data_IF_885024208836
#
_entry.id   IF_885024208836
#
_cell.length_a   1.000
_cell.length_b   1.000
_cell.length_c   1.000
_cell.angle_alpha   90.00
_cell.angle_beta   90.00
_cell.angle_gamma   90.00
#
_symmetry.space_group_name_H-M   'P 1'
#
loop_
_entity.id
_entity.type
_entity.pdbx_description
1 polymer ?
#
# COMPACT_ATOMS: atom_id res chain seq x y z
N UNK A 1 8.24 2.64 26.67
CA UNK A 1 8.35 3.20 25.12
C UNK A 1 7.03 3.17 24.05
N UNK A 2 6.52 4.49 24.33
CA UNK A 2 5.75 5.41 24.17
C UNK A 2 5.47 5.02 22.85
N UNK A 3 4.28 4.74 21.64
CA UNK A 3 3.75 4.16 20.68
C UNK A 3 3.73 5.81 20.02
N UNK A 4 4.34 5.69 18.93
CA UNK A 4 4.70 6.54 18.07
C UNK A 4 3.17 6.99 17.57
N UNK A 5 2.70 7.40 17.82
CA UNK A 5 1.31 8.60 17.38
C UNK A 5 1.53 8.92 16.04
N UNK A 6 0.71 8.60 14.74
CA UNK A 6 1.02 9.12 13.71
C UNK A 6 1.56 8.42 12.42
N UNK A 7 1.90 6.71 12.83
CA UNK A 7 2.21 5.98 12.08
C UNK A 7 1.10 4.51 12.18
N UNK A 8 -0.23 5.13 12.56
CA UNK A 8 -1.00 3.69 12.35
C UNK A 8 -2.25 4.70 11.98
N UNK A 9 -3.52 3.39 11.43
CA UNK A 9 -4.50 4.06 10.90
C UNK A 9 -5.28 3.89 11.72
N UNK A 10 -6.57 4.66 12.16
CA UNK A 10 -7.69 4.44 12.84
C UNK A 10 -8.60 4.95 12.23
N UNK A 11 -9.76 3.73 12.27
CA UNK A 11 -11.04 4.47 11.40
C UNK A 11 -11.18 4.64 9.99
N UNK A 12 -11.36 6.06 9.26
CA UNK A 12 -11.58 5.36 8.16
C UNK A 12 -10.26 6.68 7.33
N UNK A 13 -9.76 6.14 6.51
CA UNK A 13 -8.47 7.34 5.64
C UNK A 13 -8.91 7.27 4.08
N UNK A 14 -8.72 8.33 3.51
CA UNK A 14 -8.65 8.26 1.90
C UNK A 14 -7.21 9.13 1.16
N UNK A 15 -7.09 8.38 0.56
CA UNK A 15 -6.34 9.16 -0.77
C UNK A 15 -6.68 10.07 -2.19
N UNK A 16 -6.42 11.11 -1.30
CA UNK A 16 -7.15 12.43 -2.70
C UNK A 16 -5.88 13.12 -3.03
N UNK A 17 -6.45 13.72 -4.49
CA UNK A 17 -5.55 14.04 -5.47
C UNK A 17 -5.51 15.83 -5.08
N UNK A 18 -4.45 16.51 -4.61
CA UNK A 18 -4.32 17.68 -4.41
C UNK A 18 -3.33 18.34 -4.97
N UNK A 19 -2.61 17.94 -6.08
CA UNK A 19 -2.07 18.48 -6.96
C UNK A 19 -1.37 17.92 -8.07
N UNK A 20 -1.20 18.71 -9.58
CA UNK A 20 -0.86 18.30 -10.62
C UNK A 20 0.46 18.33 -11.30
N UNK A 21 1.38 19.43 -10.45
CA UNK A 21 2.73 19.52 -10.61
C UNK A 21 3.21 20.22 -9.33
N UNK A 22 4.95 19.19 -9.28
CA UNK A 22 5.83 19.36 -7.96
C UNK A 22 5.00 18.44 -6.88
N UNK A 23 5.49 18.58 -5.54
CA UNK A 23 4.83 17.83 -4.67
C UNK A 23 4.51 18.63 -3.42
N UNK A 24 3.24 18.29 -2.85
CA UNK A 24 2.76 16.84 -3.10
C UNK A 24 1.52 16.81 -4.14
N UNK A 25 1.42 15.73 -4.75
CA UNK A 25 0.68 15.18 -5.70
C UNK A 25 -0.75 14.65 -4.97
N UNK A 26 -0.54 14.05 -4.28
CA UNK A 26 -1.46 13.11 -3.27
C UNK A 26 -1.18 13.57 -1.95
N UNK A 27 -2.28 13.33 -1.02
CA UNK A 27 -2.43 12.92 0.21
C UNK A 27 -3.37 11.97 0.92
N UNK A 28 -2.99 11.31 1.70
CA UNK A 28 -3.65 10.10 2.45
C UNK A 28 -4.32 11.21 3.80
N UNK A 29 -5.50 11.00 3.86
CA UNK A 29 -6.43 11.99 5.06
C UNK A 29 -7.19 10.92 5.59
N UNK A 30 -7.27 11.49 7.10
CA UNK A 30 -8.29 10.82 8.12
C UNK A 30 -8.78 12.22 8.58
N UNK A 31 -9.60 12.01 8.79
CA UNK A 31 -10.70 13.02 9.79
C UNK A 31 -9.76 14.46 9.58
N UNK A 32 -9.88 14.91 8.14
CA UNK A 32 -9.74 16.15 7.89
C UNK A 32 -7.86 16.56 8.08
N UNK A 33 -7.31 15.56 8.90
CA UNK A 33 -6.16 15.73 8.83
C UNK A 33 -4.93 14.53 7.80
N UNK A 34 -3.96 15.50 7.70
CA UNK A 34 -3.42 14.87 6.63
C UNK A 34 -2.26 14.00 7.48
N UNK A 35 -1.93 12.42 7.48
CA UNK A 35 -0.89 12.17 7.65
C UNK A 35 0.00 11.52 6.79
N UNK A 36 -0.25 11.64 5.38
CA UNK A 36 0.82 11.46 4.51
C UNK A 36 0.57 12.23 3.31
N UNK A 37 1.67 13.14 2.21
CA UNK A 37 1.66 13.47 1.83
C UNK A 37 2.71 12.67 -0.29
N UNK A 38 2.43 12.68 -0.66
CA UNK A 38 2.95 11.42 -1.43
C UNK A 38 3.10 12.31 -2.56
N UNK A 39 4.17 12.15 -3.58
CA UNK A 39 4.66 12.28 -4.96
C UNK A 39 4.20 11.66 -5.78
N UNK A 40 3.92 12.01 -7.31
CA UNK A 40 3.04 11.54 -8.40
C UNK A 40 3.13 10.07 -8.34
N UNK A 41 2.13 8.99 -8.62
CA UNK A 41 2.00 7.93 -8.54
C UNK A 41 2.27 7.61 -9.79
N UNK A 42 3.31 6.49 -10.22
CA UNK A 42 3.93 6.29 -11.39
C UNK A 42 4.80 4.70 -11.22
N UNK A 43 4.26 3.40 -11.82
CA UNK A 43 4.85 2.31 -11.90
C UNK A 43 6.55 2.57 -12.39
N UNK A 44 6.89 2.89 -13.55
CA UNK A 44 7.97 3.02 -13.90
C UNK A 44 9.17 3.36 -12.93
N UNK A 45 8.59 4.77 -12.40
CA UNK A 45 9.57 5.32 -10.96
C UNK A 45 9.35 4.19 -9.68
N UNK A 46 8.63 3.83 -9.61
CA UNK A 46 8.75 2.96 -8.42
C UNK A 46 9.29 1.59 -8.05
N UNK A 47 9.34 0.88 -9.81
CA UNK A 47 9.27 -0.34 -9.72
C UNK A 47 11.45 -0.21 -10.63
N UNK A 48 11.56 0.65 -11.46
CA UNK A 48 12.77 1.32 -12.05
C UNK A 48 13.24 2.29 -11.94
N UNK A 49 13.10 3.04 -11.01
CA UNK A 49 13.40 4.10 -11.14
C UNK A 49 13.50 4.74 -9.77
N UNK A 50 13.55 6.17 -9.11
CA UNK A 50 14.15 6.85 -8.14
C UNK A 50 13.13 6.94 -6.78
N UNK A 51 12.17 6.24 -7.46
CA UNK A 51 11.07 5.93 -6.30
C UNK A 51 9.95 7.11 -5.66
N UNK A 52 9.18 6.75 -5.35
CA UNK A 52 8.06 8.05 -5.01
C UNK A 52 7.80 7.96 -3.77
N UNK A 53 8.46 9.37 -3.58
CA UNK A 53 8.40 10.33 -2.64
C UNK A 53 7.07 9.98 -1.27
N UNK A 54 7.13 9.75 -0.04
CA UNK A 54 6.35 10.03 0.88
C UNK A 54 6.81 11.33 1.99
N UNK A 55 6.18 11.79 2.63
CA UNK A 55 6.03 12.64 3.42
C UNK A 55 5.44 12.55 4.63
N UNK A 56 5.61 11.95 6.18
CA UNK A 56 4.50 11.90 7.23
C UNK A 56 4.57 13.57 7.43
N UNK A 57 3.10 13.49 8.22
CA UNK A 57 2.78 14.51 8.77
C UNK A 57 3.56 14.76 10.08
N UNK A 58 4.87 14.17 10.84
CA UNK A 58 5.95 14.43 11.57
C UNK A 58 7.30 14.76 10.48
N UNK A 59 7.26 15.28 9.83
CA UNK A 59 7.70 15.70 8.58
C UNK A 59 9.28 14.22 8.12
N UNK A 60 8.72 13.36 8.81
CA UNK A 60 9.47 12.06 8.21
C UNK A 60 9.80 12.13 6.74
N UNK A 61 10.46 11.44 5.98
CA UNK A 61 10.53 11.12 4.82
C UNK A 61 10.59 9.50 4.21
N UNK A 62 9.87 8.57 3.32
CA UNK A 62 9.60 7.56 3.12
C UNK A 62 10.00 7.96 1.49
N UNK A 63 10.12 6.49 0.93
CA UNK A 63 10.03 6.16 -0.49
C UNK A 63 9.32 5.03 -0.81
N UNK A 64 8.68 4.98 -1.62
CA UNK A 64 8.10 3.75 -2.10
C UNK A 64 9.08 3.51 -3.64
N UNK A 65 9.49 2.28 -3.42
CA UNK A 65 10.89 2.09 -4.60
C UNK A 65 10.23 0.45 -4.23
N UNK A 66 11.45 0.05 -5.16
CA UNK A 66 11.52 -2.20 -5.64
C UNK A 66 12.88 -2.25 -5.23
N UNK A 67 13.18 -3.24 -5.30
CA UNK A 67 14.17 -4.20 -4.87
C UNK A 67 14.29 -5.84 -5.82
N UNK A 68 15.18 -6.11 -5.84
CA UNK A 68 15.01 -8.01 -6.54
C UNK A 68 14.98 -9.00 -5.26
N UNK A 69 14.80 -10.20 -5.19
CA UNK A 69 14.97 -10.95 -4.54
C UNK A 69 14.71 -12.35 -5.59
N UNK A 70 16.12 -12.23 -5.76
CA UNK A 70 16.04 -13.89 -7.52
C UNK A 70 15.91 -13.03 -8.00
N UNK A 71 14.42 -13.72 -8.84
CA UNK A 71 13.94 -13.09 -10.20
C UNK A 71 12.44 -12.18 -10.08
N UNK A 72 12.56 -11.64 -8.35
CA UNK A 72 11.07 -11.37 -8.59
C UNK A 72 11.44 -9.84 -7.96
N UNK A 73 10.15 -9.02 -8.62
CA UNK A 73 10.57 -7.43 -8.45
C UNK A 73 9.44 -7.52 -7.29
N UNK A 74 10.17 -7.00 -5.96
CA UNK A 74 9.51 -7.09 -4.33
C UNK A 74 9.25 -5.18 -3.95
N UNK A 75 8.16 -5.16 -4.28
CA UNK A 75 7.68 -3.59 -4.20
C UNK A 75 8.13 -3.27 -2.76
N UNK A 76 8.84 -2.26 -1.83
CA UNK A 76 9.19 -2.11 -0.70
C UNK A 76 8.90 -0.14 -0.14
N UNK A 77 8.52 -0.14 0.96
CA UNK A 77 8.26 1.13 1.36
C UNK A 77 9.84 1.31 2.72
N UNK A 78 10.80 2.36 2.07
CA UNK A 78 11.91 2.41 2.98
C UNK A 78 12.07 4.13 3.23
N UNK A 79 12.83 3.95 4.65
CA UNK A 79 12.87 5.57 5.62
C UNK A 79 14.35 5.29 5.29
N UNK A 80 15.32 6.59 6.14
CA UNK A 80 16.41 6.34 6.91
C UNK A 80 17.57 5.40 6.74
N UNK A 81 16.25 4.94 8.01
CA UNK A 81 16.23 3.98 9.38
C UNK A 81 16.04 2.13 8.79
N UNK A 82 15.70 2.46 7.38
CA UNK A 82 15.99 0.91 6.48
C UNK A 82 14.24 0.73 6.39
N UNK A 83 13.67 -0.59 6.48
CA UNK A 83 12.56 -0.98 5.94
C UNK A 83 11.60 -0.81 6.21
N UNK A 84 10.22 -0.09 5.78
CA UNK A 84 9.21 0.15 6.68
C UNK A 84 8.03 -1.07 6.23
N UNK A 85 7.78 -0.95 4.75
CA UNK A 85 6.87 -2.12 4.20
C UNK A 85 7.31 -2.86 3.01
N UNK A 86 7.62 -4.39 3.01
CA UNK A 86 7.90 -5.40 1.73
C UNK A 86 6.54 -6.15 1.65
N UNK A 87 6.62 -5.74 0.24
CA UNK A 87 5.34 -6.85 -0.25
C UNK A 87 5.64 -7.92 -1.10
N UNK A 88 5.09 -8.95 -1.53
CA UNK A 88 5.29 -9.55 -2.35
C UNK A 88 3.92 -10.84 -3.04
N UNK A 89 4.07 -11.11 -3.94
CA UNK A 89 3.25 -11.75 -4.32
C UNK A 89 2.35 -13.24 -3.56
N UNK A 90 1.65 -13.47 -3.38
CA UNK A 90 0.66 -14.68 -2.89
C UNK A 90 0.43 -15.63 -4.04
N UNK A 91 -0.01 -16.90 -3.74
CA UNK A 91 -0.66 -18.08 -4.22
C UNK A 91 -1.48 -17.63 -5.02
N UNK A 92 -2.62 -17.21 -4.55
CA UNK A 92 -3.79 -16.48 -5.17
C UNK A 92 -3.43 -15.16 -6.04
N UNK A 93 -4.48 -15.07 -7.37
CA UNK A 93 -4.19 -14.21 -8.17
C UNK A 93 -4.44 -12.83 -7.17
N UNK A 94 -3.54 -11.57 -7.86
CA UNK A 94 -3.73 -10.48 -7.24
C UNK A 94 -3.91 -10.71 -5.66
N UNK A 95 -3.44 -11.07 -4.68
CA UNK A 95 -3.30 -10.90 -3.40
C UNK A 95 -1.97 -11.16 -2.92
N UNK A 96 -1.78 -10.65 -1.99
CA UNK A 96 -0.23 -9.91 -1.63
C UNK A 96 0.21 -9.83 -0.27
N UNK A 97 1.29 -10.19 0.24
CA UNK A 97 1.86 -10.18 1.59
C UNK A 97 2.27 -8.57 1.85
N UNK A 98 1.76 -8.46 3.27
CA UNK A 98 2.52 -6.62 3.54
C UNK A 98 3.33 -6.70 4.77
N UNK A 99 4.75 -7.27 4.76
CA UNK A 99 5.59 -7.05 5.94
C UNK A 99 5.79 -6.11 6.06
N UNK A 100 5.78 -6.07 7.86
CA UNK A 100 6.79 -4.67 7.93
C UNK A 100 7.62 -5.52 9.32
N UNK A 101 8.36 -4.50 10.37
CA UNK A 101 9.01 -5.08 11.60
C UNK A 101 8.65 -6.10 11.94
N UNK A 102 6.97 -5.59 12.83
CA UNK A 102 6.36 -6.21 13.76
C UNK A 102 5.00 -6.62 13.23
N UNK A 103 4.57 -6.90 12.01
CA UNK A 103 3.64 -6.87 11.29
C UNK A 103 3.59 -7.79 10.03
N UNK A 104 2.57 -8.65 10.07
CA UNK A 104 2.48 -9.37 8.62
C UNK A 104 0.92 -9.40 8.23
N UNK A 105 0.51 -8.86 6.87
CA UNK A 105 -0.78 -8.66 6.63
C UNK A 105 -0.98 -9.23 5.27
N UNK A 106 -2.30 -9.74 4.78
CA UNK A 106 -2.62 -10.15 3.48
C UNK A 106 -3.79 -9.07 3.00
N UNK A 107 -3.17 -8.67 1.82
CA UNK A 107 -4.48 -7.77 0.67
C UNK A 107 -4.77 -8.71 0.53
N UNK A 108 -6.35 -8.93 -0.12
CA UNK A 108 -6.84 -9.86 -1.03
C UNK A 108 -8.08 -9.16 -1.65
N UNK A 109 -8.05 -9.52 -2.30
CA UNK A 109 -9.42 -8.77 -3.45
C UNK A 109 -10.93 -9.54 -2.88
N UNK A 110 -12.14 -9.01 -2.83
CA UNK A 110 -12.80 -9.25 -2.77
C UNK A 110 -13.81 -9.46 -4.18
N UNK A 111 -14.02 -10.83 -4.64
CA UNK A 111 -14.87 -11.26 -5.64
C UNK A 111 -15.01 -10.07 -6.65
N UNK A 112 -15.87 -10.76 -7.76
CA UNK A 112 -16.42 -9.53 -8.75
C UNK A 112 -17.82 -9.20 -8.48
N UNK A 113 -17.91 -7.77 -8.24
CA UNK A 113 -19.43 -7.14 -8.40
C UNK A 113 -19.47 -6.58 -9.63
N UNK A 114 -20.40 -7.63 -11.07
CA UNK A 114 -21.06 -7.25 -12.12
C UNK A 114 -20.46 -6.54 -12.92
N UNK A 115 -19.98 -6.00 -13.70
CA UNK A 115 -19.45 -5.49 -15.53
C UNK A 115 -18.68 -4.26 -14.65
N UNK A 116 -19.22 -3.14 -13.44
CA UNK A 116 -18.53 -2.36 -13.29
C UNK A 116 -17.73 -2.32 -12.13
N UNK A 117 -17.52 -3.56 -11.29
CA UNK A 117 -17.20 -3.96 -9.64
C UNK A 117 -16.39 -3.17 -9.35
N UNK A 118 -16.57 -2.04 -8.69
CA UNK A 118 -15.57 -1.31 -7.80
C UNK A 118 -14.94 -2.50 -7.03
N UNK A 119 -13.60 -2.55 -7.13
CA UNK A 119 -12.47 -3.45 -6.94
C UNK A 119 -12.09 -3.64 -5.24
N UNK A 120 -13.49 -4.00 -4.38
CA UNK A 120 -13.03 -3.87 -3.15
C UNK A 120 -12.15 -5.33 -2.87
N UNK A 121 -11.24 -4.94 -1.40
CA UNK A 121 -10.10 -5.53 -1.28
C UNK A 121 -10.38 -5.73 0.32
N UNK A 122 -9.37 -6.59 0.92
CA UNK A 122 -9.35 -6.88 2.44
C UNK A 122 -8.26 -7.17 2.61
N UNK A 123 -7.77 -5.80 4.20
CA UNK A 123 -6.63 -6.81 4.83
C UNK A 123 -6.70 -7.26 5.69
N UNK A 124 -6.24 -8.36 5.66
CA UNK A 124 -6.20 -9.57 6.31
C UNK A 124 -4.86 -9.49 8.05
N UNK A 125 -4.74 -9.94 9.02
CA UNK A 125 -4.07 -10.13 10.31
C UNK A 125 -4.21 -11.62 10.00
N UNK A 126 -3.65 -12.70 9.82
CA UNK A 126 -4.02 -13.77 9.91
C UNK A 126 -5.58 -13.77 9.19
N UNK A 127 -6.29 -14.73 10.25
CA UNK A 127 -7.49 -15.05 9.16
C UNK A 127 -8.57 -13.72 9.60
N UNK A 128 -8.35 -12.57 10.24
CA UNK A 128 -8.99 -11.64 10.44
C UNK A 128 -8.70 -11.12 9.90
N UNK A 129 -10.18 -10.48 9.20
CA UNK A 129 -9.93 -9.06 8.76
C UNK A 129 -9.97 -7.51 9.28
N UNK A 130 -9.03 -7.03 8.98
CA UNK A 130 -8.82 -5.96 10.08
C UNK A 130 -9.19 -4.04 9.14
N UNK A 131 -9.25 -4.92 7.86
CA UNK A 131 -9.79 -3.15 7.06
C UNK A 131 -10.35 -4.18 5.82
N UNK A 132 -11.37 -3.01 5.37
CA UNK A 132 -11.57 -3.27 3.49
C UNK A 132 -11.08 -2.16 2.95
N UNK A 133 -10.49 -2.46 1.83
CA UNK A 133 -9.80 -0.88 0.96
C UNK A 133 -10.97 -1.35 -0.15
N UNK A 134 -11.09 0.13 -0.55
CA UNK A 134 -12.31 0.57 -1.59
C UNK A 134 -11.08 1.25 -2.96
N UNK A 135 -11.20 0.15 -4.02
CA UNK A 135 -10.39 0.92 -5.06
C UNK A 135 -11.00 2.28 -5.68
N UNK A 136 -12.27 2.48 -5.96
CA UNK A 136 -13.10 3.24 -6.66
C UNK A 136 -12.75 4.69 -6.25
N UNK A 137 -13.51 4.39 -4.36
CA UNK A 137 -13.11 5.76 -3.56
C UNK A 137 -11.61 5.84 -3.35
N UNK A 138 -10.89 5.19 -3.81
CA UNK A 138 -9.55 5.23 -2.69
C UNK A 138 -9.69 5.17 -1.37
N UNK A 139 -10.47 4.52 -0.49
CA UNK A 139 -10.96 4.69 1.07
C UNK A 139 -9.97 3.66 1.44
N UNK A 140 -9.88 3.27 2.96
CA UNK A 140 -9.66 2.26 3.85
C UNK A 140 -10.77 2.78 4.85
N UNK A 141 -11.32 1.85 5.07
CA UNK A 141 -12.23 1.28 6.53
C UNK A 141 -11.31 0.37 7.33
N UNK A 142 -10.61 0.88 8.59
CA UNK A 142 -10.35 0.25 9.69
C UNK A 142 -11.21 -0.18 10.57
N UNK A 143 -11.24 -1.59 11.11
CA UNK A 143 -12.01 -2.14 11.96
C UNK A 143 -11.07 -1.90 13.23
N UNK A 144 -9.31 -2.47 13.01
CA UNK A 144 -8.13 -2.20 14.63
C UNK A 144 -7.11 -1.48 13.70
N UNK A 145 -6.60 -0.77 14.19
CA UNK A 145 -5.53 0.09 14.03
C UNK A 145 -4.25 -0.47 12.92
N UNK A 146 -4.11 0.05 12.13
CA UNK A 146 -3.43 -0.28 10.63
C UNK A 146 -2.15 0.34 10.86
N UNK A 147 -0.92 -0.67 10.57
CA UNK A 147 0.67 0.46 9.91
C UNK A 147 0.16 1.49 8.91
N UNK A 148 0.45 2.37 8.95
CA UNK A 148 0.37 3.31 7.62
C UNK A 148 1.66 3.08 6.40
N UNK A 149 2.28 2.31 6.73
CA UNK A 149 3.17 1.54 5.39
C UNK A 149 2.00 0.87 4.89
N UNK A 150 1.33 -0.17 5.39
CA UNK A 150 0.17 -1.56 5.02
C UNK A 150 -0.21 -0.19 4.21
N UNK A 151 -1.08 0.68 4.61
CA UNK A 151 -2.17 1.24 4.00
C UNK A 151 -1.35 1.74 2.59
N UNK A 152 -0.31 2.54 2.60
CA UNK A 152 0.58 3.24 1.82
C UNK A 152 0.41 1.70 0.22
N UNK A 153 1.64 0.55 1.01
CA UNK A 153 1.52 -0.45 0.30
C UNK A 153 0.15 -1.07 -0.37
N UNK A 154 -0.88 -0.97 0.17
CA UNK A 154 -2.29 -1.48 0.09
C UNK A 154 -2.63 -0.81 -1.29
N UNK A 155 -2.66 0.46 -1.29
CA UNK A 155 -2.80 1.44 -2.72
C UNK A 155 -2.14 1.52 -3.56
N UNK A 156 -0.76 1.10 -3.26
CA UNK A 156 0.26 0.90 -4.61
C UNK A 156 -0.22 -0.71 -5.21
N UNK A 157 -0.11 -1.39 -4.68
CA UNK A 157 -0.35 -3.10 -5.02
C UNK A 157 -1.96 -2.53 -6.10
N UNK A 158 -2.91 -2.43 -5.08
CA UNK A 158 -3.96 -2.35 -5.83
C UNK A 158 -4.21 -1.28 -7.34
N UNK A 159 -3.43 -0.29 -7.39
CA UNK A 159 -3.44 0.56 -8.83
C UNK A 159 -2.34 -0.18 -9.78
N UNK A 160 -0.82 -0.44 -9.17
CA UNK A 160 -0.20 -1.16 -10.10
C UNK A 160 0.17 -2.78 -10.18
N UNK A 161 -0.13 -3.56 -9.22
CA UNK A 161 0.40 -4.84 -8.80
C UNK A 161 1.67 -5.10 -9.03
N UNK A 162 1.87 -5.77 -8.93
CA UNK A 162 3.56 -6.62 -8.92
C UNK A 162 4.29 -6.65 -10.81
N UNK A 163 4.66 -6.32 -11.40
CA UNK A 163 5.39 -6.23 -12.32
C UNK A 163 6.05 -8.07 -12.42
N UNK A 164 5.47 -8.45 -13.45
CA UNK A 164 5.79 -9.56 -14.13
C UNK A 164 5.04 -11.12 -12.74
N UNK A 165 4.10 -10.87 -11.93
CA UNK A 165 3.60 -11.32 -10.65
C UNK A 165 3.20 -12.70 -11.48
N UNK A 166 2.77 -12.55 -12.59
CA UNK A 166 1.55 -13.53 -13.49
C UNK A 166 2.93 -14.81 -14.02
N UNK A 167 3.79 -14.30 -14.21
CA UNK A 167 5.00 -15.23 -14.11
C UNK A 167 5.09 -16.13 -13.17
N UNK A 168 4.84 -15.83 -11.70
CA UNK A 168 4.98 -16.19 -10.45
C UNK A 168 4.53 -17.34 -10.41
N UNK A 169 2.77 -17.35 -10.64
CA UNK A 169 1.64 -18.04 -10.45
C UNK A 169 1.81 -19.57 -11.39
N UNK A 170 1.77 -20.70 -10.61
CA UNK A 170 1.81 -21.92 -11.14
C UNK A 170 0.49 -21.56 -12.59
N UNK A 171 1.34 -22.32 -13.45
CA UNK A 171 0.05 -22.37 -15.03
C UNK A 171 -1.01 -23.42 -14.36
N UNK A 172 -2.19 -22.72 -14.74
CA UNK A 172 -2.81 -23.90 -14.55
C UNK A 172 -3.01 -25.13 -15.63
N UNK A 173 -2.50 -26.33 -15.58
CA UNK A 173 -2.37 -27.29 -16.18
C UNK A 173 -3.82 -27.20 -16.94
#
# INVERSE_FOLDING_TARGET
>A
MEPVSGRTVEGSCGLRRVGRFGFPVEELVSDKRSLASLGRDGSLRMFFGSGRRIQLADGSEWRIKSTTSGRHIVPMITSAEGPIAISGPLHAKRSYGINGKDYGLTLIPMGKTGLSGSGQWVLRRHEDQIATVDQGDRTVSAIQPIPLGAVIMAFTLITHGIPGEGDLMPKRD
#
